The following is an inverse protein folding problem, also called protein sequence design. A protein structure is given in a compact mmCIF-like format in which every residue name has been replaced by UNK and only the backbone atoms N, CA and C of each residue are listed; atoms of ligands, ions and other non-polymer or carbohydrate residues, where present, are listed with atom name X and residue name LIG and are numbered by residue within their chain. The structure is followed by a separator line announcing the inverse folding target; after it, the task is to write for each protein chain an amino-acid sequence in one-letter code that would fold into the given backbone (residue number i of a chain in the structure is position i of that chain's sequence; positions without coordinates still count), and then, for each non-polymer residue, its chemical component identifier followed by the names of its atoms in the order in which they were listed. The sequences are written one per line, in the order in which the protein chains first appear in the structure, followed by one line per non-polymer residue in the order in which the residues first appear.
data_IF_572036151196
#
_entry.id   IF_572036151196
#
_cell.length_a   1.000
_cell.length_b   1.000
_cell.length_c   1.000
_cell.angle_alpha   90.00
_cell.angle_beta   90.00
_cell.angle_gamma   90.00
#
_symmetry.space_group_name_H-M   'P 1'
#
loop_
_entity.id
_entity.type
_entity.pdbx_description
1 polymer ?
#
# COMPACT_ATOMS: atom_id res chain seq x y z
N UNK A 1 -3.90 -18.06 -22.07
CA UNK A 1 -3.54 -17.75 -21.23
C UNK A 1 -3.81 -18.28 -20.47
N UNK A 2 -3.33 -17.50 -20.85
CA UNK A 2 -3.25 -17.13 -20.18
C UNK A 2 -3.26 -16.41 -19.41
N UNK A 3 -2.88 -15.89 -19.52
CA UNK A 3 -2.85 -15.34 -18.97
C UNK A 3 -2.99 -14.86 -17.81
N UNK A 4 -2.81 -14.60 -18.17
CA UNK A 4 -2.83 -13.89 -18.11
C UNK A 4 -2.39 -14.10 -16.74
N UNK A 5 -2.24 -14.34 -17.00
CA UNK A 5 -1.54 -14.43 -15.98
C UNK A 5 -0.92 -13.83 -15.44
N UNK A 6 -0.72 -13.86 -16.00
CA UNK A 6 -0.01 -13.83 -15.11
C UNK A 6 0.18 -12.96 -14.21
N UNK A 7 -0.45 -11.72 -14.32
CA UNK A 7 -0.22 -11.11 -13.75
C UNK A 7 -0.78 -11.06 -11.89
N UNK A 8 -2.03 -12.29 -12.03
CA UNK A 8 -2.32 -12.69 -11.10
C UNK A 8 -1.74 -13.83 -10.01
N UNK A 9 -0.88 -14.11 -10.83
CA UNK A 9 0.08 -15.14 -10.29
C UNK A 9 1.22 -15.04 -9.58
N UNK A 10 1.42 -13.59 -9.51
CA UNK A 10 2.49 -13.36 -8.54
C UNK A 10 1.76 -12.85 -7.53
N UNK A 11 0.63 -12.12 -7.18
CA UNK A 11 -0.26 -11.98 -5.53
C UNK A 11 -0.99 -12.98 -5.10
N UNK A 12 -0.38 -13.09 -3.89
CA UNK A 12 -1.44 -14.08 -3.30
C UNK A 12 -2.30 -13.52 -2.53
N UNK A 13 -3.31 -14.00 -2.17
CA UNK A 13 -4.34 -13.33 -1.21
C UNK A 13 -3.51 -13.67 0.65
N UNK A 14 -3.76 -12.77 1.33
CA UNK A 14 -3.30 -12.49 2.65
C UNK A 14 -2.23 -11.89 2.31
N UNK A 15 -1.60 -11.89 1.45
CA UNK A 15 0.10 -11.10 1.77
C UNK A 15 0.16 -9.38 1.41
N UNK A 16 1.43 -9.05 1.86
CA UNK A 16 1.61 -7.93 1.60
C UNK A 16 2.94 -7.89 0.68
N UNK A 17 3.25 -7.17 -0.35
CA UNK A 17 4.17 -6.88 -1.47
C UNK A 17 4.54 -5.60 -1.19
N UNK A 18 5.67 -5.90 -1.59
CA UNK A 18 6.94 -4.49 -2.21
C UNK A 18 7.18 -4.28 -3.36
N UNK A 19 6.75 -3.00 -3.56
CA UNK A 19 6.92 -2.89 -5.31
C UNK A 19 7.41 -1.46 -5.18
N UNK A 20 7.64 -1.19 -6.57
CA UNK A 20 8.23 0.07 -6.93
C UNK A 20 6.98 1.23 -6.42
N UNK A 21 6.50 2.18 -6.35
CA UNK A 21 5.83 2.82 -6.64
C UNK A 21 4.77 2.91 -8.33
N UNK A 22 5.58 2.75 -9.10
CA UNK A 22 4.65 3.21 -10.25
C UNK A 22 3.99 1.64 -10.28
N UNK A 23 4.52 0.30 -9.95
CA UNK A 23 4.54 -0.80 -10.12
C UNK A 23 3.14 -0.94 -9.32
N UNK A 24 3.41 -0.44 -7.98
CA UNK A 24 2.26 -0.72 -7.28
C UNK A 24 0.86 -0.16 -7.45
N UNK A 25 1.04 1.28 -8.06
CA UNK A 25 -0.09 2.03 -8.69
C UNK A 25 -0.88 1.75 -9.74
N UNK A 26 0.07 0.82 -10.77
CA UNK A 26 -0.77 0.03 -11.54
C UNK A 26 -1.57 -1.30 -11.35
N UNK A 27 -0.70 -1.71 -10.36
CA UNK A 27 -0.86 -3.26 -9.72
C UNK A 27 -2.72 -2.77 -9.44
N UNK A 28 -2.71 -1.97 -8.66
CA UNK A 28 -3.69 -1.58 -7.51
C UNK A 28 -4.99 -1.42 -8.43
N UNK A 29 -4.86 -0.70 -9.29
CA UNK A 29 -5.96 -0.26 -10.05
C UNK A 29 -6.26 -1.79 -11.31
N UNK A 30 -5.57 -2.20 -11.40
CA UNK A 30 -6.12 -3.67 -12.27
C UNK A 30 -7.10 -4.89 -10.79
N UNK A 31 -6.30 -4.41 -9.37
CA UNK A 31 -7.43 -5.45 -8.85
C UNK A 31 -8.75 -4.18 -8.69
N UNK A 32 -8.63 -3.12 -8.44
CA UNK A 32 -9.57 -2.23 -7.94
C UNK A 32 -10.72 -2.69 -8.96
N UNK A 33 -10.94 -3.01 -10.54
CA UNK A 33 -11.66 -3.40 -11.23
C UNK A 33 -12.45 -4.86 -11.03
N UNK A 34 -12.02 -5.55 -10.20
CA UNK A 34 -12.86 -6.46 -9.58
C UNK A 34 -13.17 -6.79 -7.69
N UNK A 35 -12.20 -5.74 -6.87
CA UNK A 35 -11.88 -5.47 -5.98
C UNK A 35 -12.66 -3.79 -5.07
N UNK A 36 -13.04 -3.52 -3.81
CA UNK A 36 -13.32 -2.41 -3.31
C UNK A 36 -11.87 -2.37 -2.95
N UNK A 37 -11.41 -1.09 -2.67
CA UNK A 37 -9.42 -1.05 -2.31
C UNK A 37 -9.63 0.48 -1.89
N UNK A 38 -8.72 0.48 -0.88
CA UNK A 38 -8.33 1.65 0.10
C UNK A 38 -6.90 1.91 -0.78
N UNK A 39 -7.10 3.42 -0.81
CA UNK A 39 -5.46 4.01 -1.57
C UNK A 39 -4.71 5.01 -0.38
N UNK A 40 -3.60 4.68 -0.02
CA UNK A 40 -3.67 6.14 0.69
C UNK A 40 -2.35 6.66 0.20
N UNK A 41 -2.20 8.00 -0.70
CA UNK A 41 -1.33 8.59 -1.70
C UNK A 41 -0.88 9.64 -1.44
N UNK A 42 0.08 10.07 -1.96
CA UNK A 42 0.86 11.25 -1.67
C UNK A 42 -0.04 12.71 -2.83
N UNK A 43 -0.57 12.13 -3.82
CA UNK A 43 -1.43 12.73 -4.47
C UNK A 43 -2.22 13.53 -3.67
N UNK A 44 -3.16 15.01 -3.90
CA UNK A 44 -4.64 15.05 -3.03
C UNK A 44 -5.37 14.42 -4.11
N UNK A 45 -6.16 13.62 -3.66
CA UNK A 45 -7.52 13.03 -4.50
C UNK A 45 -8.51 13.76 -5.46
N UNK A 46 -8.36 15.01 -4.93
CA UNK A 46 -9.26 15.76 -5.60
C UNK A 46 -8.70 16.45 -7.12
N UNK A 47 -7.31 16.31 -7.14
CA UNK A 47 -6.82 16.19 -8.56
C UNK A 47 -6.73 14.95 -9.26
N UNK A 48 -7.20 14.09 -8.93
CA UNK A 48 -7.40 12.20 -9.65
C UNK A 48 -8.61 12.71 -10.61
N UNK A 49 -8.10 12.61 -12.29
CA UNK A 49 -9.70 13.15 -12.83
C UNK A 49 -9.92 11.55 -12.76
N UNK A 50 -9.81 10.68 -12.51
CA UNK A 50 -10.10 9.47 -13.38
C UNK A 50 -10.53 8.14 -11.84
N UNK A 51 -11.17 8.97 -11.03
CA UNK A 51 -11.21 8.32 -9.53
C UNK A 51 -12.13 7.26 -9.59
N UNK A 52 -12.26 6.16 -9.35
CA UNK A 52 -13.14 4.74 -9.55
C UNK A 52 -14.06 5.04 -8.13
N UNK A 53 -15.07 4.47 -8.24
CA UNK A 53 -16.04 4.02 -6.99
C UNK A 53 -15.63 3.13 -6.28
N UNK A 54 -14.60 2.45 -6.67
CA UNK A 54 -14.65 1.45 -5.85
C UNK A 54 -13.90 1.39 -5.26
N UNK A 55 -12.87 2.64 -5.25
CA UNK A 55 -11.54 2.88 -4.03
C UNK A 55 -11.88 4.38 -3.27
N UNK A 56 -11.33 4.01 -1.85
CA UNK A 56 -11.37 5.04 -1.19
C UNK A 56 -10.02 5.89 -1.25
N UNK A 57 -10.17 7.11 -1.17
CA UNK A 57 -8.75 7.89 -1.26
C UNK A 57 -8.79 8.38 0.11
N UNK A 58 -7.75 8.26 0.07
CA UNK A 58 -6.91 9.12 1.38
C UNK A 58 -5.57 9.97 1.39
N UNK A 59 -5.02 11.13 1.97
CA UNK A 59 -4.09 11.91 0.91
C UNK A 59 -3.37 12.41 2.17
N UNK A 60 -2.05 11.35 2.20
CA UNK A 60 -0.73 11.91 2.96
C UNK A 60 -0.53 13.42 3.03
N UNK A 61 -0.70 13.84 3.75
CA UNK A 61 -0.45 15.24 3.91
C UNK A 61 -1.10 15.86 5.43
N UNK A 62 -0.13 16.88 5.63
CA UNK A 62 -0.48 17.52 7.35
C UNK A 62 -1.72 18.88 6.92
N UNK A 63 -2.00 18.97 5.42
CA UNK A 63 -3.17 19.55 5.18
C UNK A 63 -4.88 19.21 6.56
N UNK A 64 -5.51 20.38 6.34
CA UNK A 64 -6.50 19.80 7.30
C UNK A 64 -7.76 19.38 6.88
N UNK A 65 -7.79 19.05 5.30
CA UNK A 65 -8.18 18.31 4.81
C UNK A 65 -9.06 16.85 5.05
N UNK A 66 -10.41 16.88 4.94
CA UNK A 66 -11.00 15.49 5.58
C UNK A 66 -10.58 14.20 5.20
N UNK A 67 -9.79 14.22 3.99
CA UNK A 67 -9.38 13.28 3.38
C UNK A 67 -7.81 13.39 3.93
N UNK A 68 -7.76 14.01 4.65
CA UNK A 68 -6.06 13.85 4.80
C UNK A 68 -5.36 13.12 5.67
N UNK A 69 -4.28 12.47 5.94
CA UNK A 69 -3.51 11.81 7.40
C UNK A 69 -2.36 12.34 7.23
N UNK A 70 -2.29 12.86 8.63
CA UNK A 70 -0.84 13.64 8.77
C UNK A 70 0.19 12.69 8.69
N UNK A 71 1.28 12.77 8.08
CA UNK A 71 2.53 11.83 7.93
C UNK A 71 3.10 11.41 9.46
N UNK A 72 2.51 12.50 10.37
CA UNK A 72 2.98 11.78 11.75
C UNK A 72 1.95 11.17 12.30
N UNK A 73 0.86 10.64 12.11
CA UNK A 73 -0.01 10.13 12.64
C UNK A 73 -0.31 8.79 11.91
N UNK A 74 0.61 8.06 12.55
CA UNK A 74 0.89 6.78 11.85
C UNK A 74 -0.21 6.14 12.46
N UNK A 75 -0.76 6.24 13.59
CA UNK A 75 -1.69 5.38 13.82
C UNK A 75 -3.41 5.44 13.48
N UNK A 76 -3.08 6.90 12.80
CA UNK A 76 -4.21 7.12 12.09
C UNK A 76 -4.50 6.18 10.62
N UNK A 77 -3.01 6.35 9.99
CA UNK A 77 -2.55 5.25 9.08
C UNK A 77 -3.25 3.89 9.25
N UNK A 78 -2.90 3.15 10.41
CA UNK A 78 -2.94 1.85 10.96
C UNK A 78 -4.57 1.44 10.77
N UNK A 79 -5.33 2.51 12.25
CA UNK A 79 -6.66 2.77 11.95
C UNK A 79 -7.40 2.68 10.31
N UNK A 80 -7.40 3.62 10.00
CA UNK A 80 -7.91 3.48 8.49
C UNK A 80 -8.16 1.99 7.79
N UNK A 81 -6.16 1.42 7.70
CA UNK A 81 -6.39 0.35 6.67
C UNK A 81 -7.21 -1.15 7.40
N UNK A 82 -6.52 -1.00 8.98
CA UNK A 82 -6.71 -2.37 9.43
C UNK A 82 -8.74 -1.97 9.87
N UNK A 83 -9.68 -1.11 9.58
CA UNK A 83 -11.04 -0.89 9.67
C UNK A 83 -11.38 -1.31 7.78
N UNK A 84 -10.41 -0.76 7.08
CA UNK A 84 -11.05 -1.24 6.00
C UNK A 84 -10.88 -2.73 5.34
N UNK A 85 -9.63 -3.82 6.24
CA UNK A 85 -9.53 -4.82 6.18
C UNK A 85 -10.57 -5.48 6.51
N UNK A 86 -11.29 -5.35 7.96
CA UNK A 86 -12.19 -5.97 8.61
C UNK A 86 -13.71 -5.74 7.94
N UNK A 87 -13.50 -4.72 6.83
CA UNK A 87 -15.03 -4.65 6.16
C UNK A 87 -14.80 -5.09 5.13
N UNK A 88 -13.68 -5.36 4.61
CA UNK A 88 -13.60 -5.96 3.17
C UNK A 88 -12.16 -6.86 2.51
N UNK A 89 -12.74 -8.02 3.46
CA UNK A 89 -12.10 -9.13 3.96
C UNK A 89 -11.52 -9.88 2.11
N UNK A 90 -11.59 -9.32 1.25
CA UNK A 90 -10.62 -9.65 -0.07
C UNK A 90 -10.57 -8.62 -1.11
N UNK A 91 -10.73 -7.54 -0.44
CA UNK A 91 -10.32 -6.01 -0.72
C UNK A 91 -8.73 -5.65 -1.28
N UNK A 92 -8.57 -5.09 -1.92
CA UNK A 92 -7.00 -4.45 -2.48
C UNK A 92 -6.17 -3.27 -1.52
N UNK A 93 -5.11 -3.40 -0.80
CA UNK A 93 -5.30 -1.95 -0.35
C UNK A 93 -3.47 -1.28 -0.98
N UNK A 94 -3.63 0.25 -1.20
CA UNK A 94 -2.00 0.62 -1.79
C UNK A 94 -1.78 1.74 -0.65
N UNK A 95 -0.51 1.73 0.17
CA UNK A 95 -0.20 2.24 0.49
C UNK A 95 1.26 3.44 -0.26
N UNK A 96 1.61 4.59 -0.33
CA UNK A 96 2.32 5.09 -0.71
C UNK A 96 3.08 5.99 0.37
N UNK A 97 3.96 6.37 0.01
CA UNK A 97 4.41 7.59 0.75
C UNK A 97 5.19 6.93 2.09
N UNK A 98 5.74 6.02 1.97
CA UNK A 98 6.62 5.14 3.19
C UNK A 98 7.85 5.78 3.91
N UNK A 99 8.58 6.77 2.80
CA UNK A 99 9.52 7.74 3.25
C UNK A 99 9.18 9.04 4.08
N UNK A 100 7.56 9.45 3.40
CA UNK A 100 7.18 10.34 4.48
C UNK A 100 6.67 10.17 5.74
N UNK A 101 6.46 8.58 5.89
CA UNK A 101 5.78 8.23 7.24
C UNK A 101 7.00 8.23 7.91
N UNK A 102 8.06 7.98 7.28
CA UNK A 102 9.32 7.38 8.33
C UNK A 102 9.90 8.85 8.62
N UNK A 103 9.73 9.88 8.04
CA UNK A 103 10.47 11.32 8.28
C UNK A 103 9.46 11.82 9.38
N UNK A 104 7.93 11.57 9.50
CA UNK A 104 6.76 12.16 10.01
C UNK A 104 7.08 11.12 11.74
N UNK A 105 7.77 10.13 11.53
CA UNK A 105 7.51 9.17 12.86
C UNK A 105 9.25 8.88 12.94
N UNK A 106 9.43 7.50 12.89
CA UNK A 106 10.47 6.89 12.70
C UNK A 106 10.48 5.38 11.82
N UNK A 107 11.73 4.92 10.92
CA UNK A 107 11.42 3.71 10.98
C UNK A 107 11.00 2.45 11.31
N UNK A 108 11.78 2.83 12.69
CA UNK A 108 11.17 1.55 13.25
C UNK A 108 9.81 1.68 13.73
N UNK A 109 9.12 2.60 14.06
CA UNK A 109 8.19 2.84 14.33
C UNK A 109 6.89 2.39 12.73
N UNK A 110 7.44 2.73 11.30
CA UNK A 110 6.76 2.24 10.67
C UNK A 110 7.16 0.82 9.99
N UNK A 111 8.42 0.23 10.49
CA UNK A 111 8.51 -1.04 10.53
C UNK A 111 7.57 -1.86 10.96
N UNK A 112 7.41 -1.66 12.51
CA UNK A 112 6.41 -2.05 13.79
C UNK A 112 5.15 -2.21 12.76
N UNK A 113 4.23 -0.96 12.51
CA UNK A 113 2.85 -0.81 12.01
C UNK A 113 2.85 -1.71 10.81
N UNK A 114 4.02 -1.77 10.04
CA UNK A 114 3.83 -2.73 8.75
C UNK A 114 3.56 -4.07 9.25
N UNK A 115 4.59 -4.39 9.73
CA UNK A 115 4.55 -6.07 11.00
C UNK A 115 3.11 -5.95 11.38
N UNK A 116 2.25 -4.80 11.93
CA UNK A 116 0.92 -5.46 12.84
C UNK A 116 0.11 -5.68 11.02
N UNK A 117 0.21 -5.05 10.07
CA UNK A 117 -0.34 -4.69 9.29
C UNK A 117 -0.37 -6.34 8.39
N UNK A 118 0.57 -6.79 8.23
CA UNK A 118 0.89 -8.08 7.86
C UNK A 118 0.29 -8.78 8.31
N UNK A 119 0.67 -8.81 9.76
CA UNK A 119 -0.52 -10.15 10.70
C UNK A 119 -1.83 -9.90 10.09
N UNK A 120 -2.40 -8.60 10.39
CA UNK A 120 -3.71 -8.69 10.56
C UNK A 120 -4.36 -9.22 8.67
N UNK A 121 -3.55 -8.96 8.07
CA UNK A 121 -3.77 -8.87 6.97
C UNK A 121 -3.73 -10.97 6.48
N UNK A 122 -2.71 -11.29 7.08
CA UNK A 122 -2.77 -12.87 6.69
C UNK A 122 -4.10 -13.37 7.32
N UNK A 123 -4.77 -12.81 7.65
CA UNK A 123 -6.04 -13.61 8.28
C UNK A 123 -7.24 -12.92 7.32
N UNK A 124 -6.53 -13.03 6.02
CA UNK A 124 -8.32 -12.38 5.04
C UNK A 124 -7.78 -12.36 3.76
N UNK A 125 -8.74 -12.24 2.74
CA UNK A 125 -7.90 -12.71 1.00
C UNK A 125 -7.48 -11.46 0.67
N UNK A 126 -6.79 -10.22 1.35
CA UNK A 126 -7.09 -8.95 1.29
C UNK A 126 -5.55 -9.31 0.79
N UNK A 127 -4.89 -8.38 -0.99
CA UNK A 127 -3.85 -8.14 -1.14
C UNK A 127 -3.29 -6.63 -0.92
N UNK A 128 -2.40 -6.86 -0.01
CA UNK A 128 -1.40 -5.15 -0.11
C UNK A 128 -0.29 -4.47 -0.37
N UNK A 129 -0.20 -3.68 -1.40
CA UNK A 129 0.57 -3.15 -1.83
C UNK A 129 1.27 -2.12 -1.41
N UNK A 130 2.63 -2.27 -1.13
CA UNK A 130 3.39 -1.09 -0.43
C UNK A 130 4.03 -0.57 -1.84
N UNK A 131 3.80 0.78 -1.83
CA UNK A 131 4.64 1.34 -3.14
C UNK A 131 6.30 1.91 -2.08
N UNK A 132 7.30 2.01 -2.57
CA UNK A 132 8.27 2.26 -1.74
C UNK A 132 9.29 3.08 -3.31
N UNK A 133 10.64 3.87 -2.51
CA UNK A 133 11.52 3.87 -4.17
C UNK A 133 12.81 3.66 -3.61
N UNK A 134 13.21 2.64 -3.75
CA UNK A 134 14.91 1.95 -3.43
C UNK A 134 15.53 3.18 -3.60
N UNK A 135 15.86 3.90 -4.21
CA UNK A 135 17.09 5.10 -4.46
C UNK A 135 16.79 6.06 -3.45
N UNK A 136 15.70 6.13 -2.65
CA UNK A 136 15.70 7.58 -1.69
C UNK A 136 16.02 6.66 -0.05
N UNK A 137 15.91 5.51 0.07
CA UNK A 137 15.70 5.08 1.08
C UNK A 137 17.35 4.76 1.54
N UNK A 138 18.24 5.24 2.79
CA UNK A 138 19.09 4.59 3.39
C UNK A 138 19.26 3.47 3.47
N UNK A 139 20.75 2.27 3.22
CA UNK A 139 20.96 1.19 2.13
C UNK A 139 20.41 0.22 3.47
N UNK A 140 20.44 0.83 4.94
CA UNK A 140 19.90 -0.24 6.06
C UNK A 140 19.10 -0.63 5.99
N UNK A 141 17.75 0.89 5.91
CA UNK A 141 16.50 0.76 5.41
C UNK A 141 16.48 0.21 4.94
N UNK A 142 17.07 0.27 3.27
CA UNK A 142 16.13 -0.56 2.50
C UNK A 142 16.30 -1.87 2.80
N UNK A 143 17.62 -2.60 3.33
CA UNK A 143 17.83 -3.99 2.82
C UNK A 143 16.76 -5.06 4.18
N UNK A 144 16.52 -3.93 5.25
CA UNK A 144 15.71 -4.36 6.10
C UNK A 144 14.20 -4.22 5.97
N UNK A 145 13.32 -3.12 4.97
CA UNK A 145 11.81 -3.58 4.83
C UNK A 145 12.06 -4.53 3.49
N UNK A 146 12.98 -4.63 2.75
CA UNK A 146 13.04 -5.86 1.64
C UNK A 146 13.13 -7.16 2.27
N UNK A 147 13.53 -7.23 3.62
CA UNK A 147 13.69 -8.62 4.33
C UNK A 147 12.47 -9.03 4.61
N UNK A 148 11.60 -8.29 5.05
CA UNK A 148 10.38 -8.47 5.73
C UNK A 148 8.78 -8.65 5.23
N UNK A 149 9.24 -8.14 4.12
CA UNK A 149 8.38 -8.55 2.80
C UNK A 149 8.23 -8.88 1.51
N UNK A 150 7.40 -9.62 0.67
CA UNK A 150 7.61 -10.07 -0.44
C UNK A 150 8.03 -8.76 -1.47
N UNK A 151 8.90 -8.83 -2.38
CA UNK A 151 9.28 -8.16 -3.25
C UNK A 151 8.48 -8.77 -4.60
N UNK A 152 7.88 -7.82 -5.50
CA UNK A 152 7.32 -7.69 -6.71
C UNK A 152 8.62 -6.68 -7.67
N UNK A 153 9.51 -7.59 -8.51
CA UNK A 153 10.38 -6.97 -8.90
C UNK A 153 9.61 -6.66 -10.66
N UNK A 154 9.67 -5.08 -10.90
CA UNK A 154 9.26 -5.10 -12.63
C UNK A 154 9.32 -6.43 -13.52
N UNK A 155 10.11 -6.83 -13.75
CA UNK A 155 10.61 -8.49 -14.68
C UNK A 155 9.43 -9.30 -14.69
N UNK A 156 8.89 -9.29 -13.34
CA UNK A 156 7.95 -10.37 -12.62
C UNK A 156 6.45 -10.10 -13.18
N UNK A 157 6.19 -9.53 -13.87
CA UNK A 157 4.99 -8.81 -13.86
C UNK A 157 4.88 -9.18 -15.09
N UNK A 158 5.85 -9.47 -16.58
CA UNK A 158 6.22 -10.21 -17.20
C UNK A 158 5.90 -11.31 -17.49
#
# INVERSE_FOLDING_TARGET
KPIPKEHGTHFKDGNVYLLTEKVANSSFYKFTESRQGIAIIRENPSTISNKKQSVSYLWLSPSNDEHAINPSDIEEVYGKLSSFASAHKNGVILLEGISHLISGTSFTTVMHTLSLLKDAISKTNIVMLIGYNPGSMEKSQRTKIESEFEIIKRGDET
#
